data_IF_609776337035
#
_entry.id   IF_609776337035
#
_cell.length_a   1.000
_cell.length_b   1.000
_cell.length_c   1.000
_cell.angle_alpha   90.00
_cell.angle_beta   90.00
_cell.angle_gamma   90.00
#
_symmetry.space_group_name_H-M   'P 1'
#
loop_
_entity.id
_entity.type
_entity.pdbx_description
1 polymer ?
#
# COMPACT_ATOMS: atom_id res chain seq x y z
N UNK A 1 -2.72 -16.45 5.87
CA UNK A 1 -3.61 -15.90 5.29
C UNK A 1 -5.00 -16.44 4.33
N UNK A 2 -5.84 -16.01 4.40
CA UNK A 2 -6.52 -17.17 3.19
C UNK A 2 -6.15 -16.66 1.96
N UNK A 3 -6.52 -16.87 1.07
CA UNK A 3 -6.63 -16.22 -0.09
C UNK A 3 -7.97 -16.12 -0.48
N UNK A 4 -7.73 -14.60 -1.16
CA UNK A 4 -9.26 -13.96 -1.48
C UNK A 4 -9.35 -14.55 -2.77
N UNK A 5 -10.73 -14.98 -3.53
CA UNK A 5 -10.76 -15.19 -5.21
C UNK A 5 -10.72 -13.91 -5.69
N UNK A 6 -10.60 -12.88 -5.50
CA UNK A 6 -9.95 -11.32 -6.15
C UNK A 6 -8.89 -11.23 -5.85
N UNK A 7 -7.99 -10.82 -7.25
CA UNK A 7 -6.63 -10.04 -6.63
C UNK A 7 -6.40 -8.12 -6.33
N UNK A 8 -6.51 -8.27 -4.97
CA UNK A 8 -6.14 -6.87 -4.66
C UNK A 8 -5.49 -5.85 -4.87
N UNK A 9 -5.96 -5.14 -4.63
CA UNK A 9 -4.70 -4.05 -5.25
C UNK A 9 -4.97 -2.52 -4.23
N UNK A 10 -4.09 -1.98 -3.93
CA UNK A 10 -4.22 -0.74 -3.71
C UNK A 10 -3.39 0.30 -4.19
N UNK A 11 -3.76 1.56 -4.47
CA UNK A 11 -3.66 2.57 -5.60
C UNK A 11 -3.51 3.47 -3.76
N UNK A 12 -2.30 3.82 -4.15
CA UNK A 12 -1.19 4.83 -3.57
C UNK A 12 -0.79 6.33 -3.96
N UNK A 13 -1.13 7.32 -3.58
CA UNK A 13 -0.73 8.43 -3.85
C UNK A 13 -2.08 9.51 -3.89
N UNK A 14 -1.33 11.35 -4.28
CA UNK A 14 -2.50 12.01 -3.72
C UNK A 14 -3.78 11.91 -4.42
N UNK A 15 -3.88 11.03 -5.75
CA UNK A 15 -4.75 11.28 -6.78
C UNK A 15 -5.65 9.89 -6.78
N UNK A 16 -5.04 9.03 -5.36
CA UNK A 16 -5.68 7.74 -5.54
C UNK A 16 -7.39 7.35 -5.29
N UNK A 17 -7.54 8.02 -4.99
CA UNK A 17 -9.10 7.92 -4.57
C UNK A 17 -10.04 8.73 -5.79
N UNK A 18 -9.20 9.18 -6.65
CA UNK A 18 -9.71 9.99 -8.22
C UNK A 18 -9.57 8.78 -9.06
N UNK A 19 -8.32 8.40 -9.46
CA UNK A 19 -7.73 6.86 -10.50
C UNK A 19 -9.11 6.07 -9.69
N UNK A 20 -9.39 5.51 -8.44
CA UNK A 20 -9.74 4.11 -7.99
C UNK A 20 -11.49 4.57 -8.80
N UNK A 21 -12.27 5.58 -8.37
CA UNK A 21 -13.03 6.30 -8.53
C UNK A 21 -13.42 5.79 -10.31
N UNK A 22 -12.58 6.28 -10.82
CA UNK A 22 -12.44 6.35 -12.06
C UNK A 22 -12.67 4.74 -13.13
N UNK A 23 -11.84 3.77 -11.84
CA UNK A 23 -11.89 2.36 -12.97
C UNK A 23 -12.65 1.53 -12.79
N UNK A 24 -14.02 2.11 -11.90
CA UNK A 24 -15.29 1.70 -11.63
C UNK A 24 -15.62 1.34 -12.79
N UNK A 25 -15.71 1.85 -14.04
CA UNK A 25 -16.32 1.58 -15.66
C UNK A 25 -15.40 0.42 -16.44
N UNK A 26 -14.11 -0.27 -15.56
CA UNK A 26 -13.98 -1.80 -16.17
C UNK A 26 -14.93 -2.81 -15.45
N UNK A 27 -15.23 -3.53 -16.56
CA UNK A 27 -15.87 -4.89 -16.24
C UNK A 27 -15.74 -6.01 -14.89
N UNK A 28 -13.82 -6.15 -14.89
CA UNK A 28 -13.58 -6.98 -14.27
C UNK A 28 -12.80 -6.39 -12.94
N UNK A 29 -13.21 -4.88 -12.98
CA UNK A 29 -12.39 -4.20 -12.19
C UNK A 29 -13.36 -3.56 -10.97
N UNK A 30 -13.36 -4.09 -9.46
CA UNK A 30 -14.28 -3.56 -8.70
C UNK A 30 -13.43 -2.35 -7.87
N UNK A 31 -14.06 -1.28 -8.10
CA UNK A 31 -13.31 -0.21 -7.52
C UNK A 31 -14.30 0.47 -6.16
N UNK A 32 -13.71 0.64 -5.33
CA UNK A 32 -13.53 1.12 -3.80
C UNK A 32 -12.97 2.38 -3.13
N UNK A 33 -13.60 3.19 -3.48
CA UNK A 33 -13.09 4.79 -2.83
C UNK A 33 -13.27 4.61 -1.16
N UNK A 34 -12.42 4.86 -0.59
CA UNK A 34 -12.69 4.90 0.63
C UNK A 34 -13.47 6.13 1.19
N UNK A 35 -12.76 7.46 0.96
CA UNK A 35 -13.48 8.29 1.65
C UNK A 35 -13.49 8.44 2.42
N UNK A 36 -14.42 8.64 3.43
CA UNK A 36 -14.80 8.70 4.88
C UNK A 36 -15.23 7.33 5.72
N UNK A 37 -15.05 6.65 4.76
CA UNK A 37 -14.90 4.80 5.60
C UNK A 37 -14.50 4.84 6.61
N UNK A 38 -14.87 3.73 7.29
CA UNK A 38 -13.59 3.32 8.08
C UNK A 38 -12.85 1.86 7.49
N UNK A 39 -11.50 1.44 7.57
CA UNK A 39 -10.86 0.54 6.39
C UNK A 39 -11.47 -0.60 6.96
N UNK A 40 -12.06 -1.36 8.01
CA UNK A 40 -12.81 -2.26 8.20
C UNK A 40 -13.72 -2.31 7.67
N UNK A 41 -14.52 -1.00 7.13
CA UNK A 41 -15.97 -1.23 6.14
C UNK A 41 -15.41 -1.68 4.72
N UNK A 42 -13.93 -1.12 4.50
CA UNK A 42 -13.42 -1.16 3.05
C UNK A 42 -12.81 -2.52 2.94
N UNK A 43 -12.58 -3.47 3.88
CA UNK A 43 -12.25 -4.49 4.01
C UNK A 43 -13.50 -5.67 3.72
N UNK A 44 -14.37 -5.17 4.16
CA UNK A 44 -15.53 -5.54 4.60
C UNK A 44 -16.58 -6.21 2.92
N UNK A 45 -16.38 -4.97 2.30
CA UNK A 45 -16.44 -5.01 0.83
C UNK A 45 -15.77 -5.62 -0.02
N UNK A 46 -13.89 -5.75 0.41
CA UNK A 46 -12.87 -6.55 -0.67
C UNK A 46 -13.49 -8.07 -0.13
N UNK A 47 -13.87 -8.63 1.05
CA UNK A 47 -13.80 -9.69 1.16
C UNK A 47 -15.16 -10.45 0.62
N UNK A 48 -16.14 -9.90 0.47
CA UNK A 48 -17.24 -10.13 -0.25
C UNK A 48 -17.02 -10.11 -1.81
N UNK A 49 -16.33 -9.22 -2.68
CA UNK A 49 -16.08 -9.59 -3.78
C UNK A 49 -15.68 -10.77 -4.54
N UNK A 50 -16.77 -11.02 -5.74
CA UNK A 50 -16.37 -11.94 -6.58
C UNK A 50 -15.91 -10.94 -7.94
N UNK A 51 -15.21 -9.99 -8.00
CA UNK A 51 -14.39 -9.37 -9.37
C UNK A 51 -13.03 -10.09 -9.36
N UNK A 52 -12.46 -10.14 -10.78
CA UNK A 52 -10.83 -10.40 -10.92
C UNK A 52 -10.19 -9.37 -10.23
N UNK A 53 -10.33 -8.20 -9.70
CA UNK A 53 -9.44 -7.30 -9.16
C UNK A 53 -10.75 -6.43 -8.15
N UNK A 54 -10.23 -6.20 -6.79
CA UNK A 54 -10.55 -5.04 -6.28
C UNK A 54 -9.48 -4.09 -5.65
N UNK A 55 -9.88 -2.89 -6.19
CA UNK A 55 -8.99 -1.93 -6.10
C UNK A 55 -9.36 -1.02 -5.37
N UNK A 56 -8.62 -0.57 -4.40
CA UNK A 56 -8.92 -0.01 -3.74
C UNK A 56 -8.03 1.53 -3.25
N UNK A 57 -8.42 2.54 -2.63
CA UNK A 57 -7.21 3.79 -1.81
C UNK A 57 -7.06 3.68 -0.24
N UNK A 58 -7.65 2.77 0.01
CA UNK A 58 -7.35 2.69 1.86
C UNK A 58 -6.13 1.29 2.38
N UNK A 59 -5.26 2.05 1.84
CA UNK A 59 -3.77 1.32 2.31
C UNK A 59 -4.09 0.96 3.74
N UNK A 60 -3.57 -0.45 4.02
CA UNK A 60 -3.57 -1.09 5.66
C UNK A 60 -1.86 -0.47 6.30
N UNK A 61 -1.13 0.26 5.50
CA UNK A 61 -0.16 0.08 6.29
C UNK A 61 0.28 1.83 5.97
N UNK A 62 -1.13 2.60 6.00
CA UNK A 62 -0.44 4.37 5.66
C UNK A 62 -0.50 4.67 6.93
N UNK A 63 -0.50 4.71 8.09
CA UNK A 63 -0.01 5.32 9.24
C UNK A 63 1.56 4.55 9.75
N UNK A 64 1.71 3.54 9.27
CA UNK A 64 2.99 3.04 9.36
C UNK A 64 4.05 3.48 8.15
N UNK A 65 3.52 4.12 7.21
CA UNK A 65 4.51 4.69 6.11
C UNK A 65 4.55 6.13 6.53
N UNK A 66 3.59 6.68 6.72
CA UNK A 66 3.46 7.96 7.53
C UNK A 66 4.48 8.48 8.68
N UNK A 67 4.18 7.60 9.66
CA UNK A 67 5.22 7.84 10.89
C UNK A 67 6.60 7.19 10.98
N UNK A 68 6.86 6.17 9.80
CA UNK A 68 8.18 6.37 9.30
C UNK A 68 8.67 7.16 8.55
N UNK A 69 8.12 7.95 8.07
CA UNK A 69 8.59 9.32 7.00
C UNK A 69 8.65 9.87 8.25
N UNK A 70 7.94 10.82 9.00
CA UNK A 70 8.19 11.25 10.13
C UNK A 70 9.53 11.20 11.03
N UNK A 71 9.66 9.78 11.58
CA UNK A 71 10.75 9.60 12.57
C UNK A 71 11.77 9.94 11.40
N UNK A 72 12.62 9.47 10.09
CA UNK A 72 13.07 9.67 9.66
C UNK A 72 13.45 11.00 9.12
N UNK A 73 12.42 12.12 8.62
CA UNK A 73 12.51 12.99 8.30
C UNK A 73 13.08 14.26 9.80
N UNK A 74 12.85 13.61 11.12
CA UNK A 74 12.83 14.60 12.40
C UNK A 74 11.69 14.69 13.06
N UNK A 75 10.17 14.93 12.49
CA UNK A 75 9.81 15.55 12.93
C UNK A 75 9.01 15.00 14.16
N UNK A 76 9.15 13.12 14.39
CA UNK A 76 8.82 12.70 15.22
C UNK A 76 9.17 11.53 15.89
N UNK A 77 9.44 11.43 17.28
CA UNK A 77 10.53 10.61 18.01
C UNK A 77 10.02 9.12 17.71
N UNK A 78 10.85 8.21 17.94
CA UNK A 78 10.54 6.38 17.57
C UNK A 78 9.50 6.13 18.28
N UNK A 79 9.20 6.63 19.07
CA UNK A 79 7.31 6.00 19.53
C UNK A 79 6.78 5.61 18.93
N UNK A 80 6.24 6.84 17.99
CA UNK A 80 5.55 6.57 17.09
C UNK A 80 5.09 5.83 16.41
N UNK A 81 6.50 5.62 15.55
CA UNK A 81 6.40 4.87 14.54
C UNK A 81 6.22 3.11 15.19
N UNK A 82 7.00 2.76 16.63
CA UNK A 82 6.33 1.58 17.00
C UNK A 82 4.89 1.10 17.69
N UNK A 83 3.93 2.05 17.99
CA UNK A 83 2.63 2.32 17.79
C UNK A 83 1.87 2.04 16.53
N UNK A 84 2.05 2.68 15.57
CA UNK A 84 1.69 2.43 14.50
C UNK A 84 1.80 1.37 13.47
N UNK A 85 2.70 0.60 14.15
CA UNK A 85 3.52 -0.98 13.75
C UNK A 85 2.39 -1.99 14.64
N UNK A 86 2.23 -1.47 16.10
CA UNK A 86 1.71 -2.54 16.73
C UNK A 86 0.35 -2.80 16.22
N UNK A 87 -0.27 -1.02 15.82
CA UNK A 87 -1.73 -1.03 15.12
C UNK A 87 -1.97 -1.93 14.34
N UNK A 88 -1.29 -2.06 12.84
CA UNK A 88 -1.34 -2.16 11.79
C UNK A 88 -1.48 -3.77 11.78
N UNK A 89 -0.24 -4.47 12.77
CA UNK A 89 -0.50 -5.84 13.24
C UNK A 89 -1.53 -6.72 13.66
N UNK A 90 -1.84 -5.64 14.80
CA UNK A 90 -3.16 -6.00 15.54
C UNK A 90 -4.53 -6.11 14.63
N UNK A 91 -4.36 -5.14 13.50
CA UNK A 91 -5.96 -5.33 12.51
C UNK A 91 -5.67 -6.40 11.11
N UNK A 92 -4.60 -6.29 11.54
CA UNK A 92 -4.01 -7.27 10.33
C UNK A 92 -4.13 -8.85 10.69
N UNK A 93 -4.44 -8.98 12.01
CA UNK A 93 -4.64 -9.86 13.06
C UNK A 93 -5.61 -10.44 13.19
N UNK A 94 -6.71 -9.12 13.37
CA UNK A 94 -8.00 -9.35 13.49
C UNK A 94 -9.09 -9.53 12.06
N UNK A 95 -8.01 -9.29 11.26
CA UNK A 95 -9.00 -9.55 10.00
C UNK A 95 -9.57 -8.21 9.44
N UNK A 96 -9.18 -7.21 10.13
CA UNK A 96 -10.05 -5.65 10.02
C UNK A 96 -9.27 -5.02 9.02
N UNK A 97 -8.41 -5.29 8.63
CA UNK A 97 -7.55 -5.01 7.30
C UNK A 97 -6.68 -6.33 6.61
N UNK A 98 -6.64 -6.44 5.31
CA UNK A 98 -6.15 -6.89 4.38
C UNK A 98 -4.71 -6.32 3.82
N UNK A 99 -3.94 -7.09 4.54
CA UNK A 99 -2.33 -6.43 2.98
C UNK A 99 -2.87 -7.20 1.62
N UNK A 100 -2.67 -5.78 0.93
CA UNK A 100 -2.93 -6.21 -0.48
C UNK A 100 -2.16 -7.09 -1.37
N UNK A 101 -2.64 -7.75 -2.63
CA UNK A 101 -1.67 -8.55 -3.23
C UNK A 101 -0.56 -7.43 -4.12
N UNK A 102 -0.80 -6.42 -4.31
CA UNK A 102 -0.09 -5.53 -5.32
C UNK A 102 -0.28 -3.82 -4.75
N UNK A 103 0.69 -3.21 -4.55
CA UNK A 103 0.24 -1.69 -4.42
C UNK A 103 0.54 -0.99 -5.64
N UNK A 104 -0.43 0.06 -6.21
CA UNK A 104 0.11 0.74 -7.04
C UNK A 104 0.09 2.31 -6.75
N UNK A 105 1.50 2.37 -7.42
CA UNK A 105 2.05 3.99 -6.82
C UNK A 105 1.93 4.94 -7.54
N UNK A 106 1.28 5.68 -7.88
CA UNK A 106 1.14 6.79 -8.46
C UNK A 106 2.13 8.17 -8.28
N UNK A 107 2.91 8.49 -9.74
CA UNK A 107 3.73 9.32 -9.66
C UNK A 107 4.96 9.21 -8.71
N UNK A 108 5.73 8.24 -8.50
CA UNK A 108 6.70 7.81 -7.37
C UNK A 108 7.87 9.36 -7.62
N UNK A 109 8.21 9.79 -8.64
CA UNK A 109 8.84 10.12 -9.18
C UNK A 109 8.53 11.93 -8.81
N UNK A 110 7.43 12.12 -8.32
CA UNK A 110 6.92 13.74 -7.81
C UNK A 110 7.03 13.40 -6.05
N UNK A 111 7.21 12.09 -5.73
CA UNK A 111 7.41 11.93 -4.13
C UNK A 111 8.33 12.82 -3.04
N UNK A 112 8.40 13.30 -1.97
CA UNK A 112 8.94 13.43 -1.49
C UNK A 112 10.13 12.41 -1.09
N UNK A 113 11.51 12.03 -0.90
CA UNK A 113 12.44 11.20 -1.49
C UNK A 113 12.47 10.24 0.00
N UNK A 114 11.94 10.69 1.06
CA UNK A 114 11.67 9.69 2.24
C UNK A 114 10.41 8.76 1.65
N UNK A 115 9.62 9.12 1.18
CA UNK A 115 8.44 8.65 1.24
C UNK A 115 8.37 8.22 -0.45
N UNK A 116 9.00 8.32 -1.10
CA UNK A 116 9.69 7.75 -2.52
C UNK A 116 10.26 6.45 -1.84
N UNK A 117 11.26 6.99 -0.93
CA UNK A 117 11.82 5.38 -0.53
C UNK A 117 11.03 4.31 0.21
N UNK A 118 10.06 4.95 0.81
CA UNK A 118 9.21 3.91 1.60
C UNK A 118 8.63 2.88 0.61
N UNK A 119 8.30 3.18 -0.77
CA UNK A 119 7.53 2.19 -1.65
C UNK A 119 8.43 1.82 -2.96
N UNK A 120 9.83 2.78 -3.43
CA UNK A 120 10.76 2.05 -4.21
C UNK A 120 11.93 1.63 -3.31
N UNK A 121 12.22 1.58 -2.31
CA UNK A 121 13.10 1.19 -1.12
C UNK A 121 12.55 0.01 -0.33
N UNK A 122 11.72 0.77 0.40
CA UNK A 122 11.33 -0.82 2.13
C UNK A 122 10.31 -1.68 1.29
N UNK A 123 9.36 -0.97 0.77
CA UNK A 123 8.13 -2.01 0.25
C UNK A 123 8.73 -2.96 -0.88
N UNK A 124 9.66 -2.36 -1.79
CA UNK A 124 9.94 -3.12 -3.44
C UNK A 124 11.09 -3.72 -2.79
N UNK A 125 11.63 -3.87 -1.68
CA UNK A 125 13.00 -4.56 -1.08
C UNK A 125 12.22 -5.50 -1.08
N UNK A 126 10.79 -5.83 0.11
CA UNK A 126 10.53 -6.55 0.84
C UNK A 126 10.01 -7.61 -0.58
N UNK A 127 9.08 -7.16 -1.35
CA UNK A 127 8.52 -7.78 -2.84
C UNK A 127 8.63 -7.10 -3.61
N UNK A 128 9.11 -7.06 -5.31
CA UNK A 128 9.56 -6.03 -5.64
C UNK A 128 8.24 -5.80 -7.29
N UNK A 129 8.04 -7.27 -7.10
CA UNK A 129 6.79 -7.12 -8.84
C UNK A 129 5.21 -6.64 -7.96
N UNK A 130 5.72 -6.56 -6.63
CA UNK A 130 3.88 -6.21 -5.69
C UNK A 130 4.02 -4.34 -5.26
N UNK A 131 5.30 -3.81 -5.97
CA UNK A 131 5.07 -2.28 -5.94
C UNK A 131 5.00 -1.67 -7.01
N UNK A 132 3.90 -1.38 -7.86
CA UNK A 132 3.77 -0.86 -9.36
C UNK A 132 4.32 0.46 -9.59
N UNK A 133 4.87 0.70 -9.94
CA UNK A 133 5.17 2.76 -10.32
C UNK A 133 3.90 2.81 -11.61
N UNK A 134 2.91 4.19 -11.41
CA UNK A 134 1.94 4.34 -12.56
C UNK A 134 1.91 5.75 -12.64
N UNK A 135 1.47 5.85 -13.13
CA UNK A 135 1.20 7.80 -13.48
C UNK A 135 -0.46 7.83 -13.18
N UNK A 136 -0.37 8.91 -12.64
CA UNK A 136 -1.83 9.48 -11.67
C UNK A 136 -3.16 9.13 -12.89
N UNK A 137 -3.60 8.06 -13.42
CA UNK A 137 -4.19 8.35 -14.70
C UNK A 137 -4.90 6.63 -14.78
N UNK A 138 -6.42 6.55 -14.52
CA UNK A 138 -7.11 5.57 -14.50
C UNK A 138 -6.79 4.85 -16.06
N UNK A 139 -6.08 5.08 -16.95
CA UNK A 139 -5.63 4.14 -18.24
C UNK A 139 -4.41 3.51 -18.08
N UNK A 140 -2.96 4.27 -17.24
CA UNK A 140 -2.15 4.06 -16.46
C UNK A 140 -2.37 2.83 -16.19
N UNK A 141 -3.16 3.07 -14.11
CA UNK A 141 -3.71 1.99 -13.22
C UNK A 141 -4.18 0.73 -14.55
N UNK A 142 -5.02 1.17 -15.32
CA UNK A 142 -5.19 -0.18 -16.13
C UNK A 142 -4.48 -0.77 -16.64
N UNK A 143 -3.72 -0.32 -17.19
CA UNK A 143 -2.01 -0.91 -18.04
C UNK A 143 -1.50 -1.64 -17.10
N UNK A 144 -1.21 -0.75 -16.00
CA UNK A 144 -0.63 -1.70 -14.67
C UNK A 144 -1.22 -2.62 -14.40
N UNK A 145 -2.60 -3.37 -14.14
CA UNK A 145 -3.31 -4.22 -13.60
C UNK A 145 -2.99 -5.41 -14.88
N UNK A 146 -3.10 -5.28 -16.12
CA UNK A 146 -2.84 -5.95 -17.22
C UNK A 146 -1.75 -6.55 -16.90
N UNK A 147 -0.48 -6.25 -16.72
CA UNK A 147 1.09 -6.12 -16.48
C UNK A 147 1.11 -6.89 -15.04
N UNK A 148 0.33 -7.30 -14.52
CA UNK A 148 0.59 -8.12 -12.60
C UNK A 148 1.54 -9.08 -12.72
N UNK A 149 2.24 -9.53 -12.53
CA UNK A 149 3.15 -11.17 -12.68
C UNK A 149 2.71 -11.41 -11.36
N UNK A 150 3.42 -13.01 -11.20
CA UNK A 150 3.46 -14.02 -10.38
C UNK A 150 5.09 -13.46 -9.82
N UNK A 151 5.46 -13.28 -8.71
CA UNK A 151 6.50 -13.44 -7.80
C UNK A 151 6.68 -13.32 -5.97
N UNK A 152 7.77 -12.50 -5.89
CA UNK A 152 7.74 -12.98 -4.07
C UNK A 152 6.46 -12.64 -3.18
N UNK A 153 5.63 -13.21 -2.35
CA UNK A 153 5.11 -13.08 -1.63
C UNK A 153 5.64 -12.09 -0.50
N UNK A 154 4.92 -11.12 0.00
CA UNK A 154 5.12 -10.26 1.12
C UNK A 154 6.13 -10.83 1.91
N UNK A 155 6.43 -10.19 3.15
CA UNK A 155 7.30 -11.50 4.21
C UNK A 155 6.68 -12.51 4.83
N UNK A 156 6.85 -13.42 4.72
CA UNK A 156 6.17 -15.04 5.96
C UNK A 156 6.16 -14.12 7.08
N UNK A 157 7.25 -14.07 8.09
CA UNK A 157 7.11 -13.38 9.25
C UNK A 157 6.88 -11.44 9.16
N UNK A 158 5.37 -10.97 8.49
CA UNK A 158 5.23 -9.76 8.79
C UNK A 158 5.78 -8.85 9.60
N UNK A 159 5.57 -9.31 11.12
CA UNK A 159 5.37 -9.16 12.02
C UNK A 159 7.14 -8.56 12.84
N UNK A 160 7.73 -9.46 12.29
CA UNK A 160 9.26 -9.00 12.28
C UNK A 160 9.83 -8.31 11.33
N UNK A 161 9.83 -8.30 10.20
CA UNK A 161 9.62 -7.42 9.28
C UNK A 161 8.98 -5.94 9.66
N UNK A 162 7.89 -5.75 9.97
CA UNK A 162 7.27 -4.24 10.40
C UNK A 162 8.43 -3.78 11.37
N UNK A 163 9.06 -4.55 12.80
CA UNK A 163 9.62 -4.02 13.33
C UNK A 163 10.30 -3.81 13.37
N UNK A 164 11.61 -4.16 12.28
CA UNK A 164 12.89 -3.76 11.87
C UNK A 164 12.77 -2.61 10.90
N UNK A 165 11.78 -2.14 10.92
CA UNK A 165 11.27 -0.64 9.78
C UNK A 165 12.31 0.23 10.59
N UNK A 166 12.76 0.48 12.23
CA UNK A 166 12.93 1.66 12.60
C UNK A 166 14.40 1.41 12.32
N UNK A 167 15.07 0.43 12.12
CA UNK A 167 16.93 0.46 11.06
C UNK A 167 17.22 0.63 9.88
N UNK A 168 15.64 0.13 9.08
CA UNK A 168 15.87 0.34 7.45
C UNK A 168 16.15 1.81 7.50
N UNK A 169 17.30 2.07 7.26
CA UNK A 169 16.96 3.51 7.32
C UNK A 169 16.89 3.91 5.80
N UNK A 170 16.46 5.22 5.11
CA UNK A 170 16.36 5.66 3.56
C UNK A 170 17.40 5.64 3.52
N UNK A 171 17.70 5.71 1.74
CA UNK A 171 18.84 6.12 1.12
C UNK A 171 18.72 7.49 0.67
N UNK A 172 19.69 8.18 1.96
CA UNK A 172 19.61 9.40 1.81
C UNK A 172 19.87 10.31 0.49
N UNK A 173 19.79 11.25 -0.69
CA UNK A 173 20.87 11.55 -1.42
C UNK A 173 21.99 12.11 -0.41
N UNK A 174 22.93 11.30 -1.04
CA UNK A 174 24.26 12.42 -0.56
C UNK A 174 24.16 13.56 -1.09
N UNK A 175 23.61 14.49 0.63
CA UNK A 175 23.95 16.13 0.28
C UNK A 175 25.42 16.52 -0.17
N UNK A 176 25.33 16.73 -1.36
CA UNK A 176 26.60 17.57 -2.44
C UNK A 176 26.00 18.72 -2.69
#
# INVERSE_FOLDING_TARGET
MRRLNSTVVVVVGERAAEVVGSLGSLHNVRAVVRGDRDPAEVTEVVRRSGAMYVVHDADPLAEVARTWEAFFDGDEPTGGLEVAIERALSDLRADRAILPDYYVVLDPEDLPPTRRHWWMGVMAAAAPVRVVPAKASAPDVAEALSGLSAGRWWPQDLASWLRALPRTVPDQPLLT
#
